data_IF_612789722811
#
_entry.id   IF_612789722811
#
_cell.length_a   1.000
_cell.length_b   1.000
_cell.length_c   1.000
_cell.angle_alpha   90.00
_cell.angle_beta   90.00
_cell.angle_gamma   90.00
#
_symmetry.space_group_name_H-M   'P 1'
#
loop_
_entity.id
_entity.type
_entity.pdbx_description
1 polymer ?
#
# COMPACT_ATOMS: atom_id res chain seq x y z
N UNK A 1 -9.23 -27.60 5.71
CA UNK A 1 -9.14 -26.21 6.60
C UNK A 1 -8.78 -25.01 5.73
N UNK A 2 -10.29 -23.97 6.11
CA UNK A 2 -10.26 -22.92 5.04
C UNK A 2 -9.10 -21.90 5.89
N UNK A 3 -7.48 -22.08 5.75
CA UNK A 3 -6.49 -21.13 6.21
C UNK A 3 -6.96 -19.93 5.57
N UNK A 4 -8.19 -19.06 6.68
CA UNK A 4 -8.41 -18.02 6.54
C UNK A 4 -7.51 -16.83 6.63
N UNK A 5 -7.02 -16.56 4.90
CA UNK A 5 -5.88 -15.51 4.91
C UNK A 5 -5.66 -14.28 5.83
N UNK A 6 -4.80 -14.01 6.73
CA UNK A 6 -4.42 -12.97 7.39
C UNK A 6 -4.98 -11.50 6.31
N UNK A 7 -5.16 -10.61 6.71
CA UNK A 7 -5.13 -9.34 6.22
C UNK A 7 -4.04 -8.83 5.24
N UNK A 8 -2.84 -9.20 5.65
CA UNK A 8 -1.53 -9.31 4.89
C UNK A 8 -1.91 -9.82 3.62
N UNK A 9 -1.55 -11.12 3.99
CA UNK A 9 -1.72 -12.30 2.69
C UNK A 9 -2.94 -11.57 2.02
N UNK A 10 -4.17 -11.65 2.15
CA UNK A 10 -4.96 -10.76 1.02
C UNK A 10 -4.37 -9.38 0.33
N UNK A 11 -3.76 -8.90 0.97
CA UNK A 11 -3.44 -7.58 0.44
C UNK A 11 -2.19 -8.21 -0.73
N UNK A 12 -1.25 -9.14 -0.49
CA UNK A 12 -0.32 -9.61 -1.61
C UNK A 12 -0.94 -10.12 -2.52
N UNK A 13 -2.06 -11.33 -2.12
CA UNK A 13 -2.84 -11.78 -3.09
C UNK A 13 -3.45 -10.35 -4.13
N UNK A 14 -3.80 -9.51 -3.53
CA UNK A 14 -4.62 -7.97 -4.14
C UNK A 14 -3.45 -7.48 -5.36
N UNK A 15 -2.39 -7.08 -4.42
CA UNK A 15 -0.75 -6.93 -5.16
C UNK A 15 -0.64 -8.21 -6.36
N UNK A 16 -0.47 -8.73 -6.30
CA UNK A 16 0.01 -9.93 -7.22
C UNK A 16 -1.30 -9.58 -8.62
N UNK A 17 -2.21 -9.98 -8.09
CA UNK A 17 -3.25 -9.67 -9.20
C UNK A 17 -3.58 -8.22 -10.20
N UNK A 18 -3.41 -7.18 -9.06
CA UNK A 18 -3.90 -5.77 -9.38
C UNK A 18 -2.47 -5.22 -10.41
N UNK A 19 -1.31 -5.20 -9.80
CA UNK A 19 -0.02 -4.29 -10.04
C UNK A 19 0.18 -4.57 -11.57
N UNK A 20 -0.28 -5.72 -12.47
CA UNK A 20 -0.27 -5.51 -13.81
C UNK A 20 -0.92 -4.79 -14.78
N UNK A 21 -2.14 -4.71 -13.87
CA UNK A 21 -3.15 -3.57 -14.31
C UNK A 21 -3.20 -2.10 -14.32
N UNK A 22 -2.39 -2.15 -12.67
CA UNK A 22 -2.24 -0.49 -12.53
C UNK A 22 -1.18 0.16 -13.53
N UNK A 23 -0.01 -0.61 -13.46
CA UNK A 23 1.01 -0.39 -14.84
C UNK A 23 0.68 -0.21 -15.75
N UNK A 24 -0.46 -1.14 -16.51
CA UNK A 24 -0.86 -0.64 -17.94
C UNK A 24 -1.61 1.03 -17.45
N UNK A 25 -2.06 1.21 -16.73
CA UNK A 25 -2.92 2.43 -16.67
C UNK A 25 -1.94 3.56 -16.11
N UNK A 26 -0.41 3.78 -15.47
CA UNK A 26 0.12 4.36 -15.52
C UNK A 26 0.48 4.84 -16.60
N UNK A 27 1.15 3.38 -17.30
CA UNK A 27 1.63 3.91 -18.62
C UNK A 27 0.81 4.19 -19.74
N UNK A 28 -0.11 5.05 -19.31
CA UNK A 28 -1.12 5.85 -20.57
C UNK A 28 -1.08 7.51 -20.52
N UNK A 29 -0.40 7.45 -18.90
CA UNK A 29 -0.34 9.11 -18.24
C UNK A 29 0.36 10.07 -18.58
N UNK A 30 0.54 10.82 -19.31
CA UNK A 30 1.78 12.18 -18.83
C UNK A 30 2.45 12.64 -17.57
N UNK A 31 3.39 12.71 -17.95
CA UNK A 31 3.99 13.28 -16.85
C UNK A 31 3.77 13.50 -15.74
N UNK A 32 2.98 15.05 -15.66
CA UNK A 32 2.08 16.05 -14.32
C UNK A 32 1.18 14.93 -13.94
N UNK A 33 0.35 13.71 -14.66
CA UNK A 33 -0.58 12.95 -14.39
C UNK A 33 0.18 11.80 -13.14
N UNK A 34 1.01 11.24 -13.68
CA UNK A 34 2.55 10.55 -13.13
C UNK A 34 2.50 11.18 -11.74
N UNK A 35 3.21 12.37 -11.75
CA UNK A 35 3.16 12.77 -10.44
C UNK A 35 2.24 12.92 -9.40
N UNK A 36 1.10 13.80 -10.09
CA UNK A 36 -0.64 13.58 -9.22
C UNK A 36 -0.59 12.66 -8.68
N UNK A 37 -0.44 11.12 -9.66
CA UNK A 37 -0.71 9.74 -8.56
C UNK A 37 0.49 9.52 -7.86
N UNK A 38 1.44 9.86 -7.88
CA UNK A 38 2.79 9.46 -7.00
C UNK A 38 2.18 10.29 -5.72
N UNK A 39 1.97 11.80 -5.73
CA UNK A 39 1.63 12.02 -4.63
C UNK A 39 0.20 11.80 -3.67
N UNK A 40 -0.43 11.40 -4.73
CA UNK A 40 -1.45 10.92 -3.98
C UNK A 40 -2.06 9.28 -3.29
N UNK A 41 -0.71 8.68 -3.85
CA UNK A 41 -0.37 6.96 -3.34
C UNK A 41 0.62 7.20 -1.89
N UNK A 42 1.46 8.59 -2.00
CA UNK A 42 2.44 8.73 -0.96
C UNK A 42 1.53 9.50 0.47
N UNK A 43 0.65 10.12 0.01
CA UNK A 43 -0.50 10.26 0.93
C UNK A 43 -1.32 9.37 1.59
N UNK A 44 -1.63 8.53 1.17
CA UNK A 44 -2.42 7.28 1.19
C UNK A 44 -1.33 6.24 2.11
N UNK A 45 -0.29 5.93 1.55
CA UNK A 45 0.86 5.38 2.43
C UNK A 45 1.41 6.09 3.96
N UNK A 46 1.18 7.58 3.75
CA UNK A 46 1.66 8.33 5.17
C UNK A 46 0.14 7.77 5.76
N UNK A 47 -0.95 8.14 5.70
CA UNK A 47 -1.97 8.41 6.38
C UNK A 47 -2.02 6.70 6.86
N UNK A 48 -1.43 5.87 6.27
CA UNK A 48 -1.93 4.61 7.16
C UNK A 48 -0.34 4.37 7.77
N UNK A 49 0.14 4.50 7.09
CA UNK A 49 2.05 4.00 8.31
C UNK A 49 1.25 4.99 9.51
N UNK A 50 1.23 6.35 9.28
CA UNK A 50 1.00 7.16 10.93
C UNK A 50 -0.21 6.08 11.79
N UNK A 51 -1.15 4.97 11.11
CA UNK A 51 -2.38 4.88 12.47
C UNK A 51 -0.86 3.96 12.80
N UNK A 52 -0.02 2.54 12.33
CA UNK A 52 0.90 1.88 12.83
C UNK A 52 2.23 2.71 13.47
N UNK A 53 2.43 3.83 13.06
CA UNK A 53 3.41 4.96 14.47
C UNK A 53 2.40 4.72 15.05
N UNK A 54 1.28 5.69 15.41
CA UNK A 54 0.58 5.59 16.65
C UNK A 54 0.54 4.70 17.30
N UNK A 55 0.04 3.39 17.23
CA UNK A 55 0.15 2.00 18.09
C UNK A 55 1.51 1.71 18.89
N UNK A 56 2.37 1.82 18.16
CA UNK A 56 4.36 1.69 18.26
C UNK A 56 3.77 2.96 19.51
N UNK A 57 3.59 3.88 19.29
CA UNK A 57 4.07 4.95 20.43
C UNK A 57 3.03 5.03 21.40
N UNK A 58 2.10 3.92 21.20
CA UNK A 58 0.86 4.02 22.02
C UNK A 58 1.66 2.81 23.22
N UNK A 59 2.86 1.99 23.10
CA UNK A 59 3.52 1.41 23.94
C UNK A 59 2.46 -0.66 23.47
N UNK A 60 2.23 -0.58 22.08
CA UNK A 60 1.38 -1.28 21.43
C UNK A 60 2.79 -1.99 20.63
N UNK A 61 2.49 -3.50 20.11
CA UNK A 61 3.14 -4.34 18.97
C UNK A 61 2.52 -4.46 18.48
N UNK A 62 1.92 -3.57 17.45
CA UNK A 62 1.25 -4.21 16.05
C UNK A 62 1.80 -5.17 15.00
N UNK A 63 2.57 -5.48 15.03
CA UNK A 63 2.89 -6.50 14.37
C UNK A 63 2.77 -7.95 15.07
N UNK A 64 2.40 -7.96 16.39
CA UNK A 64 2.17 -9.16 16.86
C UNK A 64 0.73 -9.37 17.38
N UNK A 65 0.19 -8.22 17.04
CA UNK A 65 -1.12 -7.78 17.49
C UNK A 65 -2.20 -8.06 16.42
N UNK A 66 -3.21 -9.15 16.30
CA UNK A 66 -4.08 -9.49 15.08
C UNK A 66 -5.21 -8.50 15.00
N UNK A 67 -5.45 -7.62 15.98
CA UNK A 67 -6.17 -6.17 15.84
C UNK A 67 -5.55 -5.48 14.45
N UNK A 68 -4.10 -5.09 14.55
CA UNK A 68 -3.78 -4.65 13.55
C UNK A 68 -3.50 -5.36 12.05
N UNK A 69 -3.86 -6.10 11.59
CA UNK A 69 -3.88 -6.79 10.54
C UNK A 69 -4.29 -6.47 9.41
N UNK A 70 -5.69 -5.53 9.68
CA UNK A 70 -5.96 -4.84 8.53
C UNK A 70 -4.96 -4.00 8.33
N UNK A 71 -4.27 -3.29 9.37
CA UNK A 71 -4.09 -1.78 8.86
C UNK A 71 -2.58 -2.36 8.41
N UNK A 72 -1.78 -3.67 8.93
CA UNK A 72 -0.66 -4.24 8.21
C UNK A 72 -0.90 -4.70 6.82
N UNK A 73 -2.03 -5.05 6.19
CA UNK A 73 -2.65 -5.42 4.94
C UNK A 73 -2.67 -4.26 3.93
N UNK A 74 -3.73 -3.04 4.65
CA UNK A 74 -3.45 -1.80 3.92
C UNK A 74 -2.29 -0.83 3.84
N UNK A 75 -1.04 -0.96 4.25
CA UNK A 75 0.15 -0.69 4.60
C UNK A 75 0.76 -1.21 3.12
N UNK A 76 1.31 -2.19 3.53
CA UNK A 76 1.31 -3.39 2.21
C UNK A 76 0.92 -2.83 0.68
N UNK A 77 -0.62 -3.23 0.72
CA UNK A 77 -1.00 -2.52 -0.65
C UNK A 77 -1.10 -1.40 -1.13
N UNK A 78 -0.81 -0.17 -0.04
CA UNK A 78 -0.78 1.06 -0.15
C UNK A 78 0.89 1.44 -0.72
N UNK A 79 1.97 0.71 0.31
CA UNK A 79 3.34 0.58 -0.11
C UNK A 79 3.69 0.07 -1.84
N UNK A 80 2.88 -1.10 -2.58
CA UNK A 80 2.78 -1.13 -3.50
C UNK A 80 2.79 -0.52 -4.41
N UNK A 81 1.32 0.44 -4.66
CA UNK A 81 0.72 1.00 -5.52
C UNK A 81 1.52 2.50 -5.23
N UNK A 82 2.14 2.82 -4.34
CA UNK A 82 3.33 4.31 -4.04
C UNK A 82 4.52 3.78 -5.51
N UNK A 83 5.09 2.12 -4.85
CA UNK A 83 5.89 1.79 -5.82
C UNK A 83 5.45 1.50 -7.03
N UNK A 84 4.63 1.03 -7.96
CA UNK A 84 4.16 1.10 -9.42
C UNK A 84 4.07 2.54 -9.83
N UNK A 85 3.20 3.35 -8.95
CA UNK A 85 4.07 5.23 -9.45
C UNK A 85 5.63 5.78 -9.50
N UNK A 86 5.99 5.40 -8.61
CA UNK A 86 7.69 5.22 -8.56
C UNK A 86 8.38 4.85 -9.50
N UNK A 87 7.99 3.93 -9.74
CA UNK A 87 8.22 2.85 -11.48
C UNK A 87 8.02 3.29 -11.93
N UNK A 88 6.53 4.28 -12.29
CA UNK A 88 6.52 4.64 -13.70
C UNK A 88 7.03 6.07 -13.86
N UNK A 89 7.94 6.71 -12.41
CA UNK A 89 8.27 7.91 -12.92
C UNK A 89 7.84 9.01 -12.40
N UNK A 90 6.37 8.86 -11.33
CA UNK A 90 5.91 9.69 -10.56
C UNK A 90 6.85 10.06 -9.42
N UNK A 91 7.67 9.98 -9.40
CA UNK A 91 8.73 10.28 -7.93
C UNK A 91 9.64 11.22 -8.50
N UNK A 92 9.88 11.94 -9.79
CA UNK A 92 10.99 12.40 -10.91
C UNK A 92 10.64 14.26 -10.27
#
# INVERSE_FOLDING_TARGET
>A
MDDELDHQQRAIELCDGFTPYDLVALGKLDQDALIAQYEARQALFDHVDAMWDKAKADGLAPADDPRFSAVAGLRDLARELLSNAENAGGGE
#
